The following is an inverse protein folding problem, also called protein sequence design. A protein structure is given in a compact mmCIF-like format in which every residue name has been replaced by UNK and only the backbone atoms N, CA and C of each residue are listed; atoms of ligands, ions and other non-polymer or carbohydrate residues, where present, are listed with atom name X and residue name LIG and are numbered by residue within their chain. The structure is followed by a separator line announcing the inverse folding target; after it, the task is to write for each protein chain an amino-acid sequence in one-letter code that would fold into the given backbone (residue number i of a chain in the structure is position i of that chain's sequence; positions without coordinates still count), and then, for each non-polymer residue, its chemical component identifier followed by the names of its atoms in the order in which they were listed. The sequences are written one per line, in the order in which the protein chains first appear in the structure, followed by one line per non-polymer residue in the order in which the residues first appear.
data_IF_793296188174
#
_entry.id   IF_793296188174
#
_cell.length_a   1.000
_cell.length_b   1.000
_cell.length_c   1.000
_cell.angle_alpha   90.00
_cell.angle_beta   90.00
_cell.angle_gamma   90.00
#
_symmetry.space_group_name_H-M   'P 1'
#
loop_
_entity.id
_entity.type
_entity.pdbx_description
1 polymer ?
#
# COMPACT_ATOMS: atom_id res chain seq x y z
N UNK A 1 -86.40 -30.63 -8.58
CA UNK A 1 -85.80 -30.71 -9.65
C UNK A 1 -84.33 -30.08 -9.91
N UNK A 2 -83.20 -31.26 -9.74
CA UNK A 2 -81.80 -30.45 -9.29
C UNK A 2 -81.66 -29.28 -10.23
N UNK A 3 -80.70 -28.21 -9.44
CA UNK A 3 -79.58 -27.33 -9.86
C UNK A 3 -79.64 -26.14 -9.02
N UNK A 4 -78.39 -25.80 -8.52
CA UNK A 4 -77.20 -25.90 -9.07
C UNK A 4 -75.74 -26.01 -7.22
N UNK A 5 -74.84 -26.58 -8.43
CA UNK A 5 -73.72 -26.78 -7.82
C UNK A 5 -72.82 -25.01 -8.23
N UNK A 6 -72.05 -24.85 -7.09
CA UNK A 6 -70.96 -23.81 -7.18
C UNK A 6 -70.11 -23.81 -5.91
N UNK A 7 -69.28 -24.92 -6.44
CA UNK A 7 -68.06 -24.78 -5.52
C UNK A 7 -67.73 -23.66 -5.43
N UNK A 8 -67.28 -23.61 -3.47
CA UNK A 8 -65.96 -22.70 -3.31
C UNK A 8 -64.47 -23.16 -3.35
N UNK A 9 -63.93 -23.00 -4.57
CA UNK A 9 -62.61 -22.44 -5.14
C UNK A 9 -62.00 -21.68 -3.44
N UNK A 10 -61.02 -22.40 -3.01
CA UNK A 10 -60.44 -21.81 -1.97
C UNK A 10 -59.13 -21.34 -3.34
N UNK A 11 -59.07 -19.81 -2.82
CA UNK A 11 -58.21 -19.29 -3.56
C UNK A 11 -57.11 -19.13 -2.55
N UNK A 12 -55.83 -20.19 -3.20
CA UNK A 12 -54.79 -19.65 -2.76
C UNK A 12 -53.89 -18.46 -3.38
N UNK A 13 -54.00 -17.85 -2.31
CA UNK A 13 -52.98 -16.44 -2.42
C UNK A 13 -51.77 -17.17 -2.61
N UNK A 14 -50.97 -17.05 -3.45
CA UNK A 14 -49.27 -16.97 -3.67
C UNK A 14 -49.17 -15.80 -3.03
N UNK A 15 -48.63 -15.56 -1.97
CA UNK A 15 -47.90 -14.56 -1.59
C UNK A 15 -46.39 -14.47 -2.37
N UNK A 16 -46.30 -13.04 -2.84
CA UNK A 16 -45.14 -12.95 -3.38
C UNK A 16 -44.32 -12.69 -2.64
N UNK A 17 -43.13 -13.42 -2.95
CA UNK A 17 -41.68 -13.28 -2.34
C UNK A 17 -40.99 -12.23 -2.80
N UNK A 18 -41.70 -10.93 -2.13
CA UNK A 18 -40.60 -9.98 -2.00
C UNK A 18 -39.14 -10.02 -1.96
N UNK A 19 -38.12 -10.64 -3.47
CA UNK A 19 -37.29 -10.62 -3.04
C UNK A 19 -36.24 -9.19 -3.16
N UNK A 20 -36.29 -8.22 -1.78
CA UNK A 20 -35.49 -7.25 -1.64
C UNK A 20 -34.08 -7.60 -2.19
N UNK A 21 -33.98 -7.17 -3.27
CA UNK A 21 -32.77 -6.85 -4.20
C UNK A 21 -32.20 -5.97 -3.62
N UNK A 22 -31.02 -6.18 -2.48
CA UNK A 22 -30.32 -5.46 -2.22
C UNK A 22 -29.49 -4.56 -2.97
N UNK A 23 -29.45 -3.71 -3.63
CA UNK A 23 -28.92 -2.69 -4.88
C UNK A 23 -27.32 -3.24 -4.51
N UNK A 24 -26.33 -3.77 -5.50
CA UNK A 24 -25.22 -4.21 -4.97
C UNK A 24 -24.68 -2.67 -5.18
N UNK A 25 -24.19 -1.93 -4.11
CA UNK A 25 -22.90 -0.60 -4.00
C UNK A 25 -22.24 -1.36 -4.52
N UNK A 26 -21.59 -0.74 -5.44
CA UNK A 26 -20.30 -1.15 -5.85
C UNK A 26 -19.34 -0.35 -5.00
N UNK A 27 -18.54 -0.99 -3.97
CA UNK A 27 -17.69 -0.11 -3.24
C UNK A 27 -16.96 0.54 -3.90
N UNK A 28 -16.63 2.10 -4.76
CA UNK A 28 -15.86 2.63 -5.41
C UNK A 28 -14.56 2.51 -4.37
N UNK A 29 -13.66 2.25 -5.29
CA UNK A 29 -12.31 1.89 -4.29
C UNK A 29 -11.62 3.42 -4.47
N UNK A 30 -12.10 4.12 -3.23
CA UNK A 30 -11.57 5.49 -2.77
C UNK A 30 -10.69 5.26 -2.39
N UNK A 31 -9.96 6.19 -3.41
CA UNK A 31 -7.91 6.32 -2.44
C UNK A 31 -8.05 6.93 -1.90
N UNK A 32 -8.21 6.18 -0.10
CA UNK A 32 -8.45 7.02 0.73
C UNK A 32 -6.28 7.94 1.33
N UNK A 33 -5.43 7.36 0.22
CA UNK A 33 -4.20 8.21 0.12
C UNK A 33 -4.31 9.29 -0.09
N UNK A 34 -4.87 9.53 -1.48
CA UNK A 34 -5.16 10.53 -2.34
C UNK A 34 -5.79 11.71 -1.71
N UNK A 35 -6.47 11.65 -0.51
CA UNK A 35 -7.57 12.92 0.19
C UNK A 35 -7.00 12.97 1.67
N UNK A 36 -5.58 12.31 1.97
CA UNK A 36 -5.34 12.83 2.95
C UNK A 36 -4.48 14.19 3.59
N UNK A 37 -4.98 14.75 4.31
CA UNK A 37 -4.19 16.58 4.48
C UNK A 37 -3.00 16.45 4.13
N UNK A 38 -2.45 17.46 3.76
CA UNK A 38 -1.08 17.71 4.05
C UNK A 38 -0.62 17.53 6.08
N UNK A 39 0.72 17.57 6.15
CA UNK A 39 0.90 17.36 7.84
C UNK A 39 1.18 18.59 8.03
N UNK A 40 0.08 18.72 9.35
CA UNK A 40 -0.47 20.12 10.23
C UNK A 40 1.01 20.98 10.75
N UNK A 41 1.80 20.33 10.75
CA UNK A 41 2.78 21.05 11.15
C UNK A 41 4.65 20.89 10.36
N UNK A 42 5.03 21.71 9.56
CA UNK A 42 6.08 21.87 9.30
C UNK A 42 7.49 22.21 10.28
N UNK A 43 8.40 21.36 10.46
CA UNK A 43 9.61 21.29 11.55
C UNK A 43 10.05 22.90 10.97
N UNK A 44 10.60 23.67 11.26
CA UNK A 44 11.50 24.99 10.70
C UNK A 44 12.46 24.14 10.15
N UNK A 45 12.40 24.95 9.02
CA UNK A 45 13.77 24.00 8.46
C UNK A 45 13.47 22.93 7.37
N UNK A 46 12.74 22.34 7.38
CA UNK A 46 12.49 21.12 6.22
C UNK A 46 11.99 21.03 4.69
N UNK A 47 13.27 21.33 4.10
CA UNK A 47 13.26 21.29 2.50
C UNK A 47 12.49 20.08 1.92
N UNK A 48 12.07 20.04 1.25
CA UNK A 48 11.78 18.65 0.46
C UNK A 48 13.17 18.61 0.33
N UNK A 49 14.72 18.76 -0.24
CA UNK A 49 15.58 17.60 -0.07
C UNK A 49 15.99 17.27 1.46
N UNK A 50 16.28 17.66 2.08
CA UNK A 50 16.88 17.54 3.45
C UNK A 50 15.59 16.54 3.47
N UNK A 51 14.50 16.48 3.71
CA UNK A 51 13.26 15.06 3.74
C UNK A 51 14.18 14.27 2.69
N UNK A 52 13.98 14.14 1.43
CA UNK A 52 14.49 13.02 0.67
C UNK A 52 16.02 12.55 1.32
N UNK A 53 17.17 13.69 1.38
CA UNK A 53 18.43 13.12 1.91
C UNK A 53 18.05 11.87 3.08
N UNK A 54 17.01 12.81 3.92
CA UNK A 54 16.43 11.68 5.47
C UNK A 54 16.13 10.54 5.52
N UNK A 55 15.42 9.76 4.49
CA UNK A 55 15.07 8.66 3.95
C UNK A 55 16.07 7.75 3.55
N UNK A 56 17.15 8.36 2.63
CA UNK A 56 18.11 7.77 2.27
C UNK A 56 17.91 7.00 1.12
N UNK A 57 18.31 5.34 1.35
CA UNK A 57 17.78 5.06 -0.02
C UNK A 57 17.76 5.12 -1.56
N UNK A 58 18.91 6.72 -1.72
CA UNK A 58 18.72 7.24 -2.86
C UNK A 58 17.22 8.13 -3.11
N UNK A 59 16.43 7.97 -2.69
CA UNK A 59 15.45 8.49 -2.72
C UNK A 59 15.53 10.47 -3.60
N UNK A 60 16.44 10.68 -3.04
CA UNK A 60 16.72 12.25 -3.85
C UNK A 60 16.96 12.07 -5.18
N UNK A 61 17.58 11.31 -5.94
CA UNK A 61 17.65 11.00 -6.99
C UNK A 61 16.43 10.53 -8.14
N UNK A 62 15.74 9.31 -7.24
CA UNK A 62 14.73 8.92 -7.77
C UNK A 62 13.31 9.62 -7.91
N UNK A 63 13.20 10.78 -6.76
CA UNK A 63 12.36 11.62 -7.07
C UNK A 63 11.74 12.32 -7.91
N UNK A 64 11.23 13.14 -8.59
CA UNK A 64 11.29 14.22 -9.57
C UNK A 64 10.19 15.32 -9.37
N UNK A 65 10.52 16.12 -7.60
CA UNK A 65 9.43 16.75 -7.72
C UNK A 65 9.99 18.08 -6.94
N UNK A 66 9.77 19.39 -7.72
CA UNK A 66 10.19 20.61 -7.11
C UNK A 66 9.69 20.83 -6.10
N UNK A 67 8.57 21.14 -5.71
CA UNK A 67 7.91 21.80 -4.62
C UNK A 67 7.40 20.69 -3.70
N UNK A 68 7.28 20.92 -2.43
CA UNK A 68 6.82 20.23 -1.05
C UNK A 68 5.10 20.05 -1.33
N UNK A 69 4.42 21.26 -1.73
CA UNK A 69 3.37 20.92 -1.84
C UNK A 69 2.61 20.15 -2.80
N UNK A 70 3.38 19.69 -3.60
CA UNK A 70 2.97 19.25 -4.99
C UNK A 70 3.43 17.61 -4.39
N UNK A 71 4.44 17.58 -3.89
CA UNK A 71 4.87 15.97 -3.54
C UNK A 71 4.26 15.48 -2.45
N UNK A 72 3.56 16.55 -1.72
CA UNK A 72 2.60 15.66 -0.54
C UNK A 72 0.91 15.37 -1.43
N UNK A 73 0.93 15.88 -2.73
CA UNK A 73 -0.29 15.42 -3.34
C UNK A 73 -0.46 14.72 -4.13
N UNK A 74 1.19 13.95 -3.89
CA UNK A 74 1.43 12.44 -5.56
C UNK A 74 1.15 10.88 -4.35
N UNK A 75 0.12 10.41 -5.60
CA UNK A 75 -0.15 9.23 -5.51
C UNK A 75 0.63 8.03 -6.02
N UNK A 76 0.59 6.56 -5.56
CA UNK A 76 1.52 5.74 -5.88
C UNK A 76 0.89 5.97 -7.62
N UNK A 77 0.50 6.04 -8.19
CA UNK A 77 0.02 6.20 -9.75
C UNK A 77 0.48 7.09 -10.28
N UNK A 78 0.75 8.38 -9.58
CA UNK A 78 1.91 9.00 -9.96
C UNK A 78 3.31 8.97 -10.32
N UNK A 79 3.59 7.92 -8.46
CA UNK A 79 4.98 7.75 -8.81
C UNK A 79 5.53 6.64 -10.02
N UNK A 80 4.42 5.68 -10.27
CA UNK A 80 4.33 5.00 -11.31
C UNK A 80 4.52 5.56 -12.52
N UNK A 81 3.87 6.66 -12.86
CA UNK A 81 4.14 7.78 -14.05
C UNK A 81 5.48 7.97 -13.87
N UNK A 82 6.11 8.66 -12.98
CA UNK A 82 7.21 9.38 -12.66
C UNK A 82 8.46 8.36 -12.98
N UNK A 83 8.52 7.14 -13.45
CA UNK A 83 9.27 5.68 -12.96
C UNK A 83 9.79 4.44 -11.96
N UNK A 84 9.22 5.70 -11.32
CA UNK A 84 9.88 5.07 -9.42
C UNK A 84 9.46 3.22 -9.76
N UNK A 85 10.85 2.51 -8.96
CA UNK A 85 10.16 1.03 -8.59
C UNK A 85 8.97 0.28 -7.74
N UNK A 86 8.18 -0.36 -7.58
CA UNK A 86 7.15 -0.51 -6.78
C UNK A 86 7.85 -0.80 -5.39
N UNK A 87 8.89 -1.40 -5.33
CA UNK A 87 9.58 -0.89 -3.55
C UNK A 87 9.78 0.77 -2.81
N UNK A 88 10.11 1.24 -4.19
CA UNK A 88 10.61 2.73 -3.60
C UNK A 88 9.32 3.29 -3.56
N UNK A 89 8.31 3.31 -4.66
CA UNK A 89 6.84 4.09 -4.49
C UNK A 89 6.25 3.46 -2.51
N UNK A 90 6.30 2.28 -2.40
CA UNK A 90 6.03 1.67 -1.54
C UNK A 90 6.36 2.47 -0.26
N UNK A 91 7.83 2.98 -0.07
CA UNK A 91 8.88 2.87 0.58
C UNK A 91 8.10 4.36 0.75
N UNK A 92 8.41 5.30 0.29
CA UNK A 92 8.16 6.58 0.28
C UNK A 92 6.95 7.00 0.71
N UNK A 93 5.51 6.41 0.04
CA UNK A 93 4.93 6.14 0.82
C UNK A 93 4.21 6.09 1.87
N UNK A 94 5.29 5.06 2.85
CA UNK A 94 4.62 4.59 3.98
C UNK A 94 5.72 5.72 5.04
N UNK A 95 7.01 6.04 4.38
CA UNK A 95 7.78 7.47 4.93
C UNK A 95 6.78 8.87 5.28
N UNK A 96 6.15 9.14 3.87
CA UNK A 96 5.04 10.42 4.09
C UNK A 96 3.99 9.79 5.21
N UNK A 97 3.30 8.70 5.24
CA UNK A 97 2.52 8.36 6.36
C UNK A 97 2.94 8.76 7.64
N UNK A 98 3.96 8.04 8.09
CA UNK A 98 4.79 7.99 9.42
C UNK A 98 5.31 9.69 10.25
N UNK A 99 5.51 10.00 8.93
CA UNK A 99 5.75 11.97 8.99
C UNK A 99 4.36 12.35 9.59
N UNK A 100 3.52 12.15 8.50
CA UNK A 100 2.09 12.37 8.72
C UNK A 100 1.28 12.16 10.51
N UNK A 101 1.96 10.99 10.96
CA UNK A 101 1.81 10.71 12.47
C UNK A 101 3.28 11.59 13.23
N UNK A 102 3.63 12.60 12.60
CA UNK A 102 4.53 13.20 13.68
C UNK A 102 6.27 12.51 14.26
N UNK A 103 6.31 11.12 13.34
CA UNK A 103 7.65 10.51 13.73
C UNK A 103 8.68 11.35 12.61
N UNK A 104 9.46 11.34 13.29
CA UNK A 104 10.99 12.30 12.79
C UNK A 104 11.42 11.31 11.47
N UNK A 105 11.78 11.58 10.68
CA UNK A 105 12.45 10.79 9.20
C UNK A 105 13.56 10.02 10.07
N UNK A 106 14.43 10.75 10.48
CA UNK A 106 16.16 9.84 11.03
C UNK A 106 15.73 8.53 12.00
N UNK A 107 14.26 8.92 12.46
CA UNK A 107 14.64 7.31 13.37
C UNK A 107 13.74 5.94 12.73
N UNK A 108 12.52 6.57 12.04
CA UNK A 108 12.23 5.68 10.52
C UNK A 108 12.91 5.18 9.79
N UNK A 109 13.74 5.87 9.28
CA UNK A 109 14.37 5.65 7.92
C UNK A 109 15.46 4.45 7.90
N UNK A 110 15.40 3.67 7.17
CA UNK A 110 16.12 2.55 7.13
C UNK A 110 17.33 2.73 5.87
N UNK A 111 17.99 2.41 5.82
CA UNK A 111 18.78 2.30 4.87
C UNK A 111 18.80 0.94 3.68
N UNK A 112 18.89 1.09 2.60
CA UNK A 112 19.03 0.11 1.20
C UNK A 112 19.80 -1.28 2.07
N UNK A 113 19.39 -2.22 2.29
CA UNK A 113 20.19 -3.85 3.03
C UNK A 113 21.30 -3.63 1.87
N UNK A 114 22.29 -3.64 2.19
CA UNK A 114 23.36 -3.74 1.15
C UNK A 114 23.42 -5.50 1.20
N UNK A 115 23.95 -5.63 -0.71
CA UNK A 115 23.53 -6.45 -1.17
C UNK A 115 24.42 -7.60 -0.61
N UNK A 116 24.19 -8.90 -0.36
CA UNK A 116 25.03 -10.30 0.27
C UNK A 116 25.95 -10.41 -0.33
N UNK A 117 27.27 -10.19 0.49
CA UNK A 117 28.75 -10.70 -0.08
C UNK A 117 28.70 -12.27 -0.75
N UNK A 118 27.56 -13.14 0.10
CA UNK A 118 27.91 -14.38 -0.49
C UNK A 118 26.79 -15.01 -0.52
N UNK A 119 26.11 -15.61 -1.27
CA UNK A 119 24.34 -15.81 -2.22
C UNK A 119 24.48 -17.34 -2.03
N UNK A 120 24.07 -18.43 -1.00
CA UNK A 120 24.12 -19.11 -0.91
C UNK A 120 23.73 -19.45 0.64
N UNK A 121 23.09 -21.25 0.71
CA UNK A 121 22.83 -21.64 2.29
C UNK A 121 23.71 -22.00 2.70
N UNK A 122 24.62 -21.50 4.07
CA UNK A 122 25.72 -22.32 5.02
C UNK A 122 26.95 -22.15 4.66
N UNK A 123 27.72 -22.48 5.18
CA UNK A 123 29.14 -22.35 5.26
C UNK A 123 29.92 -22.87 4.18
N UNK A 124 29.30 -23.71 3.40
CA UNK A 124 29.77 -24.82 2.42
C UNK A 124 30.53 -24.69 1.18
N UNK A 125 30.53 -23.46 0.70
CA UNK A 125 30.85 -23.00 -0.26
C UNK A 125 30.90 -21.00 0.12
N UNK A 126 31.90 -20.21 0.10
CA UNK A 126 32.32 -18.93 -0.13
C UNK A 126 32.84 -18.20 -0.72
N UNK A 127 32.89 -17.43 -1.83
CA UNK A 127 33.99 -17.09 -2.53
C UNK A 127 34.62 -18.01 -3.38
N UNK A 128 33.64 -18.70 -3.86
CA UNK A 128 34.36 -20.30 -5.04
C UNK A 128 35.07 -20.74 -4.09
N UNK A 129 35.53 -21.07 -2.94
CA UNK A 129 36.53 -21.87 -2.09
C UNK A 129 34.98 -22.91 -1.13
N UNK A 130 35.04 -24.39 -1.29
CA UNK A 130 34.61 -24.99 -0.68
C UNK A 130 35.12 -25.02 1.07
N UNK A 131 34.44 -24.40 1.85
CA UNK A 131 35.04 -24.81 3.46
C UNK A 131 34.59 -25.66 3.46
N UNK A 132 35.10 -26.44 3.82
CA UNK A 132 35.66 -27.96 4.98
C UNK A 132 35.65 -27.66 6.32
N UNK A 133 34.58 -28.16 7.09
CA UNK A 133 34.97 -28.18 8.32
C UNK A 133 36.16 -28.51 8.79
N UNK A 134 37.22 -27.48 9.92
CA UNK A 134 38.15 -28.58 10.69
C UNK A 134 38.21 -29.56 11.26
N UNK A 135 38.45 -31.16 11.37
CA UNK A 135 38.03 -31.71 12.36
C UNK A 135 39.31 -31.32 13.41
N UNK A 136 39.02 -31.09 14.65
CA UNK A 136 40.39 -30.96 15.61
C UNK A 136 40.96 -32.81 15.27
N UNK A 137 42.66 -32.78 15.20
CA UNK A 137 42.48 -33.91 15.49
C UNK A 137 42.95 -34.37 16.91
#
# INVERSE_FOLDING_TARGET
MSQYLLSRLTSCRLAPTQNYAQPWHPRFFVNHSAQKPAPKLKPAGVTLQSFLTSLGRGAETKVKADDWKSFWKMDGHDFRKAGLSIRDRRYIMWCMEKYRQGLDPKEFAHEAQPKKKIRGHGPAVQNGKRIRSRRKQ
#
